data_IF_324722227226
#
_entry.id   IF_324722227226
#
_cell.length_a   1.000
_cell.length_b   1.000
_cell.length_c   1.000
_cell.angle_alpha   90.00
_cell.angle_beta   90.00
_cell.angle_gamma   90.00
#
_symmetry.space_group_name_H-M   'P 1'
#
loop_
_entity.id
_entity.type
_entity.pdbx_description
1 polymer ?
#
# COMPACT_ATOMS: atom_id res chain seq x y z
N UNK A 1 -26.07 27.78 -28.96
CA UNK A 1 -26.01 27.98 -30.64
C UNK A 1 -26.82 27.07 -31.39
N UNK A 2 -27.71 26.91 -32.29
CA UNK A 2 -28.21 26.13 -33.49
C UNK A 2 -27.07 26.40 -34.54
N UNK A 3 -26.74 25.58 -35.20
CA UNK A 3 -26.20 25.45 -36.94
C UNK A 3 -27.40 24.94 -37.30
N UNK A 4 -27.33 25.12 -38.81
CA UNK A 4 -28.09 25.01 -39.49
C UNK A 4 -26.88 24.28 -40.62
N UNK A 5 -27.48 22.80 -40.53
CA UNK A 5 -26.36 21.89 -41.51
C UNK A 5 -26.98 21.79 -42.63
N UNK A 6 -26.21 21.40 -43.68
CA UNK A 6 -26.55 20.93 -45.25
C UNK A 6 -26.96 19.64 -45.20
N UNK A 7 -28.33 19.08 -45.15
CA UNK A 7 -28.62 17.80 -45.63
C UNK A 7 -27.26 17.25 -47.13
N UNK A 8 -27.11 16.10 -47.01
CA UNK A 8 -26.54 15.79 -48.85
C UNK A 8 -27.64 15.12 -49.17
N UNK A 9 -27.69 15.04 -50.90
CA UNK A 9 -28.56 13.77 -51.29
C UNK A 9 -28.32 12.55 -51.55
N UNK A 10 -27.17 12.27 -51.18
CA UNK A 10 -26.89 10.97 -50.94
C UNK A 10 -27.53 10.89 -49.24
N UNK A 11 -27.27 11.25 -48.08
CA UNK A 11 -27.61 11.15 -46.78
C UNK A 11 -29.36 11.34 -46.77
N UNK A 12 -29.94 12.18 -47.54
CA UNK A 12 -31.42 11.90 -47.48
C UNK A 12 -31.94 10.89 -48.46
N UNK A 13 -31.15 10.05 -49.40
CA UNK A 13 -31.57 9.19 -49.70
C UNK A 13 -31.64 7.58 -49.16
N UNK A 14 -30.58 7.99 -47.94
CA UNK A 14 -30.26 6.91 -47.05
C UNK A 14 -31.36 6.46 -46.02
N UNK A 15 -31.81 7.48 -45.61
CA UNK A 15 -32.99 8.03 -45.22
C UNK A 15 -34.59 7.67 -45.76
N UNK A 16 -34.61 7.73 -46.85
CA UNK A 16 -35.75 7.75 -47.48
C UNK A 16 -35.82 5.99 -48.00
N UNK A 17 -36.87 5.44 -47.51
CA UNK A 17 -36.79 3.83 -47.94
C UNK A 17 -36.82 3.89 -49.71
N UNK A 18 -36.31 2.80 -49.79
CA UNK A 18 -35.82 2.18 -51.37
C UNK A 18 -37.27 2.64 -52.16
N UNK A 19 -38.16 2.30 -51.58
CA UNK A 19 -39.65 2.66 -52.19
C UNK A 19 -40.29 3.89 -52.32
N UNK A 20 -39.91 4.80 -51.69
CA UNK A 20 -40.25 6.01 -51.21
C UNK A 20 -41.65 6.07 -50.78
N UNK A 21 -41.45 4.82 -49.80
CA UNK A 21 -42.96 4.96 -49.10
C UNK A 21 -42.53 4.99 -47.57
N UNK A 22 -42.10 5.53 -47.13
CA UNK A 22 -41.27 6.41 -45.34
C UNK A 22 -39.95 6.92 -44.99
N UNK A 23 -39.89 7.48 -44.44
CA UNK A 23 -38.35 7.04 -43.75
C UNK A 23 -37.78 5.55 -42.98
N UNK A 24 -36.65 5.49 -43.25
CA UNK A 24 -36.06 4.41 -42.26
C UNK A 24 -35.31 4.88 -41.23
N UNK A 25 -34.41 4.40 -40.02
CA UNK A 25 -33.95 4.69 -39.11
C UNK A 25 -32.56 4.78 -39.74
N UNK A 26 -31.65 5.62 -39.56
CA UNK A 26 -30.60 6.07 -40.02
C UNK A 26 -29.60 6.15 -39.01
N UNK A 27 -28.46 5.30 -38.70
CA UNK A 27 -27.55 5.25 -38.10
C UNK A 27 -26.44 6.17 -38.18
N UNK A 28 -25.76 7.44 -37.23
CA UNK A 28 -24.75 8.12 -37.22
C UNK A 28 -23.41 7.75 -36.47
N UNK A 29 -22.55 7.26 -36.65
CA UNK A 29 -21.32 6.35 -36.24
C UNK A 29 -20.18 7.35 -35.74
N UNK A 30 -20.03 8.78 -37.53
CA UNK A 30 -18.68 8.80 -37.47
C UNK A 30 -18.80 10.26 -37.77
N UNK A 31 -17.69 11.57 -37.18
CA UNK A 31 -18.10 12.30 -37.35
C UNK A 31 -16.56 12.75 -38.58
N UNK A 32 -16.78 13.29 -39.76
CA UNK A 32 -15.07 14.02 -40.44
C UNK A 32 -15.17 15.57 -39.91
N UNK A 33 -13.66 15.63 -39.14
CA UNK A 33 -13.33 17.00 -39.06
C UNK A 33 -12.20 17.79 -40.26
N UNK A 34 -12.33 19.31 -40.72
CA UNK A 34 -11.52 19.64 -41.82
C UNK A 34 -11.42 20.96 -41.77
N UNK A 35 -10.54 21.19 -42.59
CA UNK A 35 -10.23 23.06 -42.64
C UNK A 35 -10.72 23.09 -43.74
N UNK A 36 -11.62 23.05 -44.73
CA UNK A 36 -12.82 23.65 -45.82
C UNK A 36 -13.51 24.72 -45.36
N UNK A 37 -13.36 25.47 -45.88
CA UNK A 37 -14.20 27.02 -45.99
C UNK A 37 -14.77 27.51 -47.03
N UNK A 38 -16.03 26.97 -46.97
CA UNK A 38 -17.18 27.31 -48.17
C UNK A 38 -18.64 27.02 -48.15
N UNK A 39 -19.18 27.68 -48.86
CA UNK A 39 -20.26 27.13 -48.63
C UNK A 39 -21.43 25.77 -49.33
N UNK A 40 -21.68 25.29 -48.16
CA UNK A 40 -22.15 23.80 -48.20
C UNK A 40 -22.86 23.44 -49.20
N UNK A 41 -22.91 22.32 -50.17
CA UNK A 41 -23.74 21.80 -51.69
C UNK A 41 -23.88 20.66 -51.38
N UNK A 42 -25.84 20.35 -51.24
CA UNK A 42 -26.33 19.05 -51.06
C UNK A 42 -25.61 17.80 -51.77
N UNK A 43 -25.33 18.26 -53.06
CA UNK A 43 -24.68 17.24 -54.13
C UNK A 43 -23.30 16.41 -53.80
N UNK A 44 -22.66 17.12 -52.49
CA UNK A 44 -21.28 16.57 -51.97
C UNK A 44 -21.49 15.02 -51.40
N UNK A 45 -20.66 14.54 -51.56
CA UNK A 45 -20.24 12.96 -51.36
C UNK A 45 -19.12 13.03 -50.44
N UNK A 46 -18.21 13.62 -50.19
CA UNK A 46 -17.00 13.72 -49.70
C UNK A 46 -16.93 15.53 -48.76
N UNK A 47 -16.05 15.36 -47.74
CA UNK A 47 -15.65 17.02 -47.32
C UNK A 47 -14.84 17.82 -48.32
N UNK A 48 -15.12 18.69 -48.34
CA UNK A 48 -13.42 18.94 -49.68
C UNK A 48 -12.48 19.15 -49.05
N UNK A 49 -11.92 19.19 -47.60
CA UNK A 49 -10.61 19.04 -46.51
C UNK A 49 -10.77 18.37 -45.52
N UNK A 50 -11.51 16.81 -45.49
CA UNK A 50 -10.90 16.06 -44.30
C UNK A 50 -9.51 16.17 -43.26
N UNK A 51 -9.42 16.50 -42.89
CA UNK A 51 -8.10 16.20 -41.44
C UNK A 51 -8.54 15.01 -41.14
N UNK A 52 -9.33 14.46 -40.79
CA UNK A 52 -9.44 13.67 -39.12
C UNK A 52 -11.06 12.93 -39.36
N UNK A 53 -11.02 12.07 -39.19
CA UNK A 53 -12.56 10.76 -38.53
C UNK A 53 -12.06 10.60 -37.28
N UNK A 54 -13.79 11.22 -36.50
CA UNK A 54 -13.98 10.44 -35.59
C UNK A 54 -15.00 9.50 -34.93
N UNK A 55 -14.80 8.44 -34.69
CA UNK A 55 -16.36 7.31 -34.21
C UNK A 55 -16.57 7.55 -32.64
N UNK A 56 -15.99 8.67 -31.98
CA UNK A 56 -16.47 9.38 -31.06
C UNK A 56 -17.63 9.96 -30.63
N UNK A 57 -18.27 10.05 -31.54
CA UNK A 57 -19.57 11.00 -31.62
C UNK A 57 -20.68 10.52 -31.20
N UNK A 58 -21.83 10.94 -30.16
CA UNK A 58 -23.14 11.25 -29.62
C UNK A 58 -24.28 12.00 -29.61
N UNK A 59 -25.24 11.23 -30.09
CA UNK A 59 -26.37 12.46 -30.49
C UNK A 59 -27.61 12.13 -29.64
N UNK A 60 -28.45 13.10 -29.63
CA UNK A 60 -30.01 13.25 -28.81
C UNK A 60 -30.72 13.74 -29.42
N UNK A 61 -31.70 13.17 -30.28
CA UNK A 61 -33.28 13.87 -30.59
C UNK A 61 -33.58 14.83 -29.18
N UNK A 62 -33.40 16.53 -29.64
CA UNK A 62 -34.15 17.31 -29.29
C UNK A 62 -35.52 18.16 -29.28
N UNK A 63 -35.57 18.19 -30.35
CA UNK A 63 -37.51 18.42 -31.06
C UNK A 63 -37.39 17.34 -32.41
N UNK A 64 -38.40 17.88 -33.12
CA UNK A 64 -38.57 17.16 -34.53
C UNK A 64 -37.59 17.13 -35.81
N UNK A 65 -37.40 18.51 -35.35
CA UNK A 65 -36.06 19.15 -36.10
C UNK A 65 -34.63 19.33 -35.69
N UNK A 66 -34.48 19.18 -34.44
CA UNK A 66 -33.46 19.35 -34.02
C UNK A 66 -32.66 18.36 -33.50
N UNK A 67 -31.48 18.14 -33.23
CA UNK A 67 -30.24 17.09 -32.68
C UNK A 67 -29.67 17.61 -31.90
N UNK A 68 -29.16 17.25 -30.87
CA UNK A 68 -27.86 17.61 -30.03
C UNK A 68 -26.83 16.73 -30.10
N UNK A 69 -25.87 16.76 -30.82
CA UNK A 69 -24.69 16.03 -31.03
C UNK A 69 -23.32 16.88 -30.17
N UNK A 70 -23.00 15.24 -29.37
CA UNK A 70 -21.32 16.00 -28.89
C UNK A 70 -20.35 15.00 -29.60
N UNK A 71 -19.15 15.57 -29.49
CA UNK A 71 -17.91 15.19 -30.25
C UNK A 71 -16.67 15.07 -29.14
N UNK A 72 -15.75 14.00 -28.56
CA UNK A 72 -14.96 14.15 -28.38
C UNK A 72 -13.94 13.81 -28.81
N UNK A 73 -12.56 14.70 -28.92
CA UNK A 73 -11.36 13.71 -28.60
C UNK A 73 -9.91 14.30 -27.78
N UNK A 74 -9.60 13.28 -27.39
CA UNK A 74 -8.35 13.20 -26.54
C UNK A 74 -6.92 13.15 -27.10
N UNK A 75 -6.89 12.96 -28.34
CA UNK A 75 -5.51 12.56 -28.85
C UNK A 75 -4.52 13.62 -29.10
N UNK A 76 -3.04 13.51 -29.34
CA UNK A 76 -2.39 14.75 -29.45
C UNK A 76 -1.79 15.53 -30.45
N UNK A 77 -3.47 15.39 -31.27
CA UNK A 77 -3.39 16.21 -32.48
C UNK A 77 -3.48 17.39 -32.32
N UNK A 78 -2.69 18.47 -33.28
CA UNK A 78 -3.51 20.08 -32.85
C UNK A 78 -3.57 20.37 -34.33
N UNK A 79 -5.30 20.73 -34.51
CA UNK A 79 -6.03 21.00 -35.80
C UNK A 79 -7.23 22.17 -35.57
N UNK A 80 -7.33 22.74 -36.72
CA UNK A 80 -8.52 23.57 -36.81
C UNK A 80 -10.16 23.17 -37.12
N UNK A 81 -11.23 22.98 -37.19
CA UNK A 81 -11.73 22.25 -37.59
C UNK A 81 -12.65 24.17 -38.11
N UNK A 82 -12.88 23.79 -39.13
CA UNK A 82 -13.66 24.75 -40.14
C UNK A 82 -14.67 24.22 -41.08
N UNK A 83 -14.86 23.20 -41.11
CA UNK A 83 -16.08 22.03 -41.44
C UNK A 83 -16.28 20.94 -40.65
N UNK A 84 -17.31 20.39 -40.47
CA UNK A 84 -17.55 18.99 -39.82
C UNK A 84 -18.69 18.51 -41.03
N UNK A 85 -18.80 16.96 -40.36
CA UNK A 85 -19.70 15.77 -41.46
C UNK A 85 -20.15 15.36 -40.89
N UNK A 86 -21.67 14.43 -40.94
CA UNK A 86 -21.84 13.68 -40.12
C UNK A 86 -21.77 11.92 -40.96
N UNK A 87 -21.05 11.23 -40.75
CA UNK A 87 -21.07 10.12 -41.56
C UNK A 87 -21.77 8.91 -40.96
N UNK A 88 -22.73 7.94 -41.50
CA UNK A 88 -23.67 6.97 -41.31
C UNK A 88 -22.60 5.61 -41.07
N UNK A 89 -23.05 4.85 -40.80
CA UNK A 89 -22.72 3.45 -40.53
C UNK A 89 -22.34 2.77 -41.87
N UNK A 90 -23.25 3.11 -42.69
CA UNK A 90 -22.71 2.79 -44.23
C UNK A 90 -21.36 3.58 -44.62
N UNK A 91 -21.32 4.53 -44.67
CA UNK A 91 -20.10 5.33 -44.63
C UNK A 91 -20.40 6.58 -45.72
N UNK A 92 -21.85 6.31 -45.86
CA UNK A 92 -21.72 8.25 -46.60
C UNK A 92 -21.88 9.07 -45.69
N UNK A 93 -21.96 10.50 -46.42
CA UNK A 93 -21.36 12.03 -45.61
C UNK A 93 -23.04 12.01 -45.93
N UNK A 94 -23.51 11.98 -44.83
CA UNK A 94 -25.04 12.32 -44.07
C UNK A 94 -25.52 14.17 -44.59
N UNK A 95 -24.62 14.59 -44.12
CA UNK A 95 -25.11 15.97 -43.78
C UNK A 95 -23.34 16.91 -43.38
N UNK A 96 -23.36 18.26 -43.76
CA UNK A 96 -22.51 18.52 -44.06
C UNK A 96 -22.51 20.02 -43.48
N UNK A 97 -21.62 20.74 -42.40
CA UNK A 97 -21.55 21.95 -41.88
C UNK A 97 -19.82 22.73 -42.34
N UNK A 98 -20.17 23.49 -42.75
CA UNK A 98 -18.23 24.61 -43.48
C UNK A 98 -19.37 26.58 -43.02
N UNK A 99 -18.08 27.03 -42.38
CA UNK A 99 -18.28 28.18 -41.98
C UNK A 99 -17.07 29.03 -42.99
N UNK A 100 -17.25 29.92 -43.92
CA UNK A 100 -16.67 30.10 -45.24
C UNK A 100 -15.60 30.97 -44.15
N UNK A 101 -15.55 31.62 -43.09
CA UNK A 101 -15.32 32.95 -42.58
C UNK A 101 -15.05 32.72 -41.18
N UNK A 102 -14.92 31.82 -40.36
CA UNK A 102 -14.92 31.59 -38.94
C UNK A 102 -14.87 30.17 -38.93
N UNK A 103 -13.32 30.08 -38.06
CA UNK A 103 -13.76 28.63 -37.36
C UNK A 103 -14.88 28.20 -36.19
N UNK A 104 -14.92 26.96 -36.54
CA UNK A 104 -15.64 26.51 -35.78
C UNK A 104 -15.24 26.02 -34.40
N UNK A 105 -13.83 25.41 -34.55
CA UNK A 105 -13.17 25.11 -32.84
C UNK A 105 -11.38 25.21 -33.60
N UNK A 106 -10.79 25.32 -32.55
CA UNK A 106 -9.47 25.08 -32.69
C UNK A 106 -9.00 23.77 -31.54
N UNK A 107 -8.68 22.86 -31.73
CA UNK A 107 -7.84 22.12 -30.55
C UNK A 107 -5.99 21.78 -30.65
N UNK A 108 -5.63 22.46 -29.91
CA UNK A 108 -4.12 22.08 -29.61
C UNK A 108 -3.69 20.72 -29.02
N UNK A 109 -2.76 20.98 -29.20
CA UNK A 109 -2.03 19.33 -28.85
C UNK A 109 -1.71 18.75 -27.07
N UNK A 110 -2.22 19.46 -26.52
CA UNK A 110 -1.82 19.14 -25.10
C UNK A 110 -3.91 19.52 -24.56
N UNK A 111 -4.56 19.45 -25.11
CA UNK A 111 -6.07 20.56 -25.15
C UNK A 111 -6.84 18.84 -25.59
N UNK A 112 -7.72 18.42 -24.80
CA UNK A 112 -9.27 17.52 -25.55
C UNK A 112 -10.00 18.47 -26.09
N UNK A 113 -10.83 18.11 -27.33
CA UNK A 113 -11.97 18.97 -27.91
C UNK A 113 -12.90 18.10 -27.29
N UNK A 114 -14.12 18.81 -26.68
CA UNK A 114 -15.15 18.66 -26.27
C UNK A 114 -16.32 19.83 -27.21
N UNK A 115 -16.80 19.29 -28.29
CA UNK A 115 -17.63 20.12 -28.57
C UNK A 115 -18.88 19.36 -28.80
N UNK A 116 -20.16 20.34 -28.77
CA UNK A 116 -21.60 19.82 -28.28
C UNK A 116 -22.23 21.05 -28.99
N UNK A 117 -23.36 20.72 -30.15
CA UNK A 117 -23.65 21.41 -31.12
C UNK A 117 -25.27 20.95 -31.18
N UNK A 118 -26.42 22.30 -31.18
CA UNK A 118 -27.54 21.65 -31.79
C UNK A 118 -27.68 21.88 -33.13
N UNK A 119 -28.27 21.03 -33.75
CA UNK A 119 -28.02 21.34 -35.49
C UNK A 119 -29.82 21.37 -35.61
N UNK A 120 -30.20 21.67 -36.39
CA UNK A 120 -31.08 21.96 -37.17
C UNK A 120 -31.21 21.15 -38.69
N UNK A 121 -32.02 20.08 -38.62
CA UNK A 121 -32.04 19.40 -39.86
C UNK A 121 -33.23 19.73 -41.29
N UNK A 122 -34.29 20.70 -40.99
CA UNK A 122 -34.69 21.45 -42.11
C UNK A 122 -36.03 20.88 -42.37
N UNK A 123 -36.09 20.20 -42.89
CA UNK A 123 -37.22 19.13 -43.67
C UNK A 123 -37.07 18.04 -43.06
N UNK A 124 -35.85 17.48 -42.38
CA UNK A 124 -35.65 15.78 -42.06
C UNK A 124 -36.24 15.52 -41.01
N UNK A 125 -37.21 14.80 -40.13
CA UNK A 125 -37.51 14.49 -39.32
C UNK A 125 -36.04 13.73 -38.35
N UNK A 126 -36.37 14.20 -37.13
CA UNK A 126 -35.05 14.20 -36.10
C UNK A 126 -35.10 12.51 -35.41
N UNK A 127 -36.32 11.90 -35.44
CA UNK A 127 -36.79 10.23 -34.95
C UNK A 127 -36.03 9.55 -35.89
N UNK A 128 -35.95 9.98 -37.12
CA UNK A 128 -35.42 9.23 -38.11
C UNK A 128 -33.86 8.78 -37.92
N UNK A 129 -33.36 9.52 -37.21
CA UNK A 129 -31.86 9.33 -36.70
C UNK A 129 -31.86 8.94 -35.54
N UNK A 130 -30.79 7.31 -35.13
CA UNK A 130 -30.07 6.87 -34.19
C UNK A 130 -29.19 7.24 -34.32
N UNK A 131 -28.29 7.61 -32.97
CA UNK A 131 -26.46 7.85 -32.80
C UNK A 131 -26.23 6.21 -32.49
N UNK A 132 -24.73 6.03 -32.90
CA UNK A 132 -24.21 4.73 -31.96
C UNK A 132 -24.00 4.63 -30.67
N UNK A 133 -23.38 3.88 -30.05
CA UNK A 133 -23.44 3.54 -28.71
C UNK A 133 -22.93 4.83 -27.89
N UNK A 134 -23.69 5.65 -27.33
CA UNK A 134 -23.21 6.85 -26.46
C UNK A 134 -22.90 6.66 -25.35
N UNK A 135 -22.56 5.89 -24.73
CA UNK A 135 -21.81 5.74 -23.51
C UNK A 135 -20.57 6.00 -24.04
N UNK A 136 -19.97 7.01 -23.29
CA UNK A 136 -18.54 7.95 -22.59
C UNK A 136 -18.57 7.23 -21.39
N UNK A 137 -18.67 5.31 -21.96
CA UNK A 137 -18.63 4.63 -20.33
C UNK A 137 -17.87 4.88 -19.43
N UNK A 138 -17.88 5.03 -18.37
CA UNK A 138 -17.27 5.01 -16.95
C UNK A 138 -17.17 3.40 -16.94
N UNK A 139 -16.18 2.89 -17.07
CA UNK A 139 -16.49 1.24 -16.74
C UNK A 139 -15.71 1.06 -15.58
N UNK A 140 -16.85 -0.29 -14.99
CA UNK A 140 -16.17 -0.18 -13.76
C UNK A 140 -14.67 -0.26 -13.54
N UNK A 141 -14.51 -0.20 -12.37
CA UNK A 141 -12.30 0.08 -12.48
C UNK A 141 -11.82 -1.43 -12.20
N UNK A 142 -10.77 -2.00 -13.11
CA UNK A 142 -10.15 -3.38 -12.63
C UNK A 142 -8.78 -3.16 -13.04
N UNK A 143 -7.89 -3.90 -12.76
CA UNK A 143 -6.28 -3.87 -12.33
C UNK A 143 -5.78 -3.37 -13.84
N UNK A 144 -6.01 -3.70 -14.50
CA UNK A 144 -6.15 -3.53 -16.31
C UNK A 144 -6.90 -2.41 -17.09
N UNK A 145 -7.80 -1.89 -16.82
CA UNK A 145 -8.62 -0.27 -16.94
C UNK A 145 -9.15 0.35 -16.42
N UNK A 146 -8.33 1.49 -16.44
CA UNK A 146 -8.97 2.81 -15.89
C UNK A 146 -10.30 3.04 -15.78
N UNK A 147 -11.23 3.07 -15.04
CA UNK A 147 -12.52 3.27 -14.05
C UNK A 147 -13.08 3.70 -12.99
N UNK A 148 -14.86 3.60 -12.88
CA UNK A 148 -15.36 4.14 -11.34
C UNK A 148 -15.07 2.68 -10.50
N UNK A 149 -14.75 2.53 -9.37
CA UNK A 149 -15.17 1.68 -8.00
C UNK A 149 -16.03 2.28 -7.20
N UNK A 150 -16.50 1.41 -6.84
CA UNK A 150 -17.08 1.77 -4.93
C UNK A 150 -16.66 1.82 -4.01
N UNK A 151 -16.76 2.94 -3.11
CA UNK A 151 -16.06 2.95 -1.45
C UNK A 151 -16.52 1.12 -0.69
N UNK A 152 -15.74 0.31 -0.37
CA UNK A 152 -16.14 -0.88 0.25
C UNK A 152 -16.94 -0.36 2.23
N UNK A 153 -17.82 -1.51 2.17
CA UNK A 153 -18.45 -0.93 3.69
C UNK A 153 -17.77 -1.79 4.37
N UNK A 154 -17.59 -1.61 5.43
CA UNK A 154 -16.94 -1.80 6.41
C UNK A 154 -16.81 -3.89 7.07
N UNK A 155 -17.90 -4.18 6.75
CA UNK A 155 -17.87 -5.10 6.41
C UNK A 155 -17.19 -6.20 5.53
N UNK A 156 -17.09 -5.60 4.50
CA UNK A 156 -16.53 -5.89 2.93
C UNK A 156 -15.11 -5.87 3.89
N UNK A 157 -14.49 -4.79 3.93
CA UNK A 157 -13.58 -4.40 4.13
C UNK A 157 -12.39 -5.68 5.70
N UNK A 158 -13.62 -5.87 6.19
CA UNK A 158 -13.28 -7.06 7.36
C UNK A 158 -13.20 -8.66 6.45
N UNK A 159 -13.94 -8.79 5.75
CA UNK A 159 -13.89 -10.09 4.92
C UNK A 159 -12.63 -10.51 3.97
N UNK A 160 -12.29 -8.76 3.68
CA UNK A 160 -11.50 -8.86 2.40
C UNK A 160 -11.26 -9.77 1.46
N UNK A 161 -12.72 -9.82 0.95
CA UNK A 161 -12.85 -11.02 -0.35
C UNK A 161 -12.97 -10.40 -1.87
N UNK A 162 -13.73 -9.08 -1.45
CA UNK A 162 -13.88 -8.25 -2.65
C UNK A 162 -13.43 -7.26 -3.29
N UNK A 163 -12.50 -7.34 -4.36
CA UNK A 163 -11.56 -7.13 -5.12
C UNK A 163 -11.92 -5.93 -5.74
N UNK A 164 -13.20 -5.31 -6.06
CA UNK A 164 -13.85 -4.44 -6.95
C UNK A 164 -14.06 -3.27 -6.20
N UNK A 165 -13.64 -3.05 -5.08
CA UNK A 165 -13.95 -1.85 -4.05
C UNK A 165 -12.40 -1.58 -3.88
N UNK A 166 -12.64 0.22 -3.66
CA UNK A 166 -11.73 1.07 -2.91
C UNK A 166 -12.21 1.11 -1.22
N UNK A 167 -10.81 0.80 -0.58
CA UNK A 167 -10.82 1.16 0.65
C UNK A 167 -10.57 2.89 1.21
N UNK A 168 -11.46 3.64 2.16
CA UNK A 168 -11.04 4.97 2.76
C UNK A 168 -10.59 4.67 3.95
N UNK A 169 -9.79 5.68 4.16
CA UNK A 169 -9.13 6.18 5.10
C UNK A 169 -9.60 5.81 6.60
N UNK A 170 -10.71 5.81 6.72
CA UNK A 170 -11.58 5.26 8.12
C UNK A 170 -11.68 4.05 8.11
N UNK A 171 -12.27 3.13 6.96
CA UNK A 171 -11.66 2.10 6.60
C UNK A 171 -10.46 1.75 7.45
N UNK A 172 -9.62 1.85 6.62
CA UNK A 172 -8.56 1.58 7.09
C UNK A 172 -7.78 1.74 8.70
N UNK A 173 -8.52 2.75 9.02
CA UNK A 173 -8.05 3.10 10.24
C UNK A 173 -8.91 2.08 11.31
N UNK A 174 -9.84 1.57 11.28
CA UNK A 174 -11.19 0.66 11.94
C UNK A 174 -10.09 -0.78 11.61
N UNK A 175 -9.64 -1.01 10.71
CA UNK A 175 -8.50 -2.22 10.36
C UNK A 175 -7.49 -2.31 11.34
N UNK A 176 -7.01 -0.74 11.72
CA UNK A 176 -5.78 -0.91 12.79
C UNK A 176 -6.24 -1.08 14.06
N UNK A 177 -6.51 -2.57 14.81
CA UNK A 177 -6.91 -3.17 16.08
C UNK A 177 -5.61 -3.74 16.89
N UNK A 178 -5.89 -2.94 18.25
CA UNK A 178 -5.09 -3.89 19.20
C UNK A 178 -4.64 -5.04 19.09
N UNK A 179 -3.84 -5.88 19.30
CA UNK A 179 -3.88 -7.23 19.60
C UNK A 179 -4.03 -8.05 20.44
N UNK A 180 -5.10 -8.94 20.48
CA UNK A 180 -4.95 -9.56 22.00
C UNK A 180 -5.06 -11.15 21.57
N UNK A 181 -4.85 -12.02 22.83
CA UNK A 181 -4.71 -13.11 22.67
C UNK A 181 -5.65 -14.12 21.60
N UNK A 182 -6.39 -13.53 21.01
CA UNK A 182 -8.16 -13.86 20.17
C UNK A 182 -8.59 -12.95 19.09
N UNK A 183 -7.15 -12.04 18.93
CA UNK A 183 -7.43 -10.88 17.90
C UNK A 183 -6.23 -10.77 17.51
N UNK A 184 -5.98 -11.55 16.14
CA UNK A 184 -4.88 -10.19 15.31
C UNK A 184 -5.01 -9.25 14.94
N UNK A 185 -3.80 -8.20 15.29
CA UNK A 185 -4.07 -6.80 15.34
C UNK A 185 -2.54 -6.61 15.73
N UNK A 186 -2.23 -5.60 15.88
CA UNK A 186 -1.06 -4.79 15.76
C UNK A 186 -0.51 -4.30 17.50
N UNK A 187 0.69 -4.44 17.62
CA UNK A 187 1.17 -4.18 18.98
C UNK A 187 2.47 -2.73 18.81
N UNK A 188 2.40 -2.42 20.17
CA UNK A 188 3.19 -1.71 19.91
C UNK A 188 4.68 -2.40 21.09
N UNK A 189 5.70 -1.56 20.23
CA UNK A 189 7.33 -2.00 20.83
C UNK A 189 7.14 -1.98 22.33
N UNK A 190 7.51 -2.69 23.49
CA UNK A 190 7.34 -2.20 25.08
C UNK A 190 8.36 -1.21 25.09
N UNK A 191 8.51 -0.18 25.83
CA UNK A 191 9.92 0.49 26.42
C UNK A 191 10.71 -0.38 27.66
N UNK A 192 11.54 -0.02 27.93
CA UNK A 192 12.57 -0.74 28.96
C UNK A 192 11.80 -0.73 30.54
N UNK A 193 11.29 0.47 30.75
CA UNK A 193 10.29 0.82 31.92
C UNK A 193 9.14 -0.33 31.91
N UNK A 194 8.39 -0.22 30.49
CA UNK A 194 7.12 -1.75 30.51
C UNK A 194 7.28 -3.16 30.70
N UNK A 195 8.87 -3.35 30.37
CA UNK A 195 9.62 -4.60 30.04
C UNK A 195 10.08 -5.26 31.72
N UNK A 196 10.25 -4.00 32.34
CA UNK A 196 10.83 -4.28 33.86
C UNK A 196 9.58 -3.85 34.73
N UNK A 197 8.67 -3.86 34.74
CA UNK A 197 7.40 -3.81 35.49
C UNK A 197 6.58 -4.82 34.99
N UNK A 198 6.65 -5.46 33.56
CA UNK A 198 5.79 -6.91 33.65
C UNK A 198 4.38 -7.28 33.71
N UNK A 199 3.51 -5.83 33.11
CA UNK A 199 2.35 -5.46 33.70
C UNK A 199 1.34 -5.52 32.07
N UNK A 200 2.10 -5.04 31.24
CA UNK A 200 1.05 -4.37 30.61
C UNK A 200 1.49 -5.29 28.99
N UNK A 201 0.37 -5.92 28.89
CA UNK A 201 -0.22 -7.01 27.79
C UNK A 201 -0.19 -6.70 26.72
N UNK A 202 -0.42 -5.62 25.97
CA UNK A 202 -0.78 -4.45 24.54
C UNK A 202 0.43 -4.51 23.87
N UNK A 203 1.91 -4.81 24.38
CA UNK A 203 3.10 -4.55 24.37
C UNK A 203 4.22 -5.91 23.52
N UNK A 204 4.83 -5.76 22.64
CA UNK A 204 5.74 -6.31 22.00
C UNK A 204 6.96 -6.44 22.36
N UNK A 205 8.11 -7.34 23.35
CA UNK A 205 9.29 -7.02 23.54
C UNK A 205 10.50 -7.63 22.54
N UNK A 206 11.25 -6.64 22.21
CA UNK A 206 12.34 -6.89 21.78
C UNK A 206 13.62 -7.96 22.08
N UNK A 207 14.07 -8.47 21.47
CA UNK A 207 15.56 -8.98 21.66
C UNK A 207 16.63 -8.82 22.41
N UNK A 208 16.99 -6.94 22.19
CA UNK A 208 17.68 -6.55 23.01
C UNK A 208 17.35 -6.91 24.19
N UNK A 209 15.52 -6.12 24.94
CA UNK A 209 15.33 -6.18 25.63
C UNK A 209 15.32 -7.70 26.40
N UNK A 210 15.50 -8.37 25.52
CA UNK A 210 14.94 -10.05 26.24
C UNK A 210 16.44 -10.04 26.64
N UNK A 211 17.22 -9.92 25.77
CA UNK A 211 18.58 -9.75 26.40
C UNK A 211 19.38 -9.14 27.64
N UNK A 212 18.14 -7.85 27.36
CA UNK A 212 18.92 -6.49 28.79
C UNK A 212 18.91 -7.60 30.54
N UNK A 213 20.24 -6.72 30.75
CA UNK A 213 20.55 -7.46 32.09
C UNK A 213 20.42 -9.26 32.04
N UNK A 214 20.86 -10.07 30.78
CA UNK A 214 21.55 -11.41 30.60
C UNK A 214 22.96 -10.95 30.41
N UNK A 215 23.74 -11.19 31.75
CA UNK A 215 25.09 -11.70 31.03
C UNK A 215 25.67 -13.05 31.61
N UNK A 216 27.06 -13.80 31.19
CA UNK A 216 27.42 -14.78 31.53
C UNK A 216 29.06 -14.58 30.95
N UNK A 217 29.83 -15.15 31.94
CA UNK A 217 30.95 -15.80 31.72
C UNK A 217 31.48 -17.00 31.47
N UNK A 218 31.48 -17.88 31.07
CA UNK A 218 31.61 -19.47 30.97
C UNK A 218 33.49 -19.28 31.23
N UNK A 219 33.63 -19.14 32.26
CA UNK A 219 35.50 -19.28 32.48
C UNK A 219 35.45 -20.16 33.98
N UNK A 220 36.60 -20.32 34.02
CA UNK A 220 37.05 -21.29 35.50
C UNK A 220 36.93 -20.83 36.83
N UNK A 221 36.81 -18.99 36.24
CA UNK A 221 35.88 -18.24 37.33
C UNK A 221 35.21 -17.40 36.58
N UNK A 222 34.04 -17.38 36.47
CA UNK A 222 32.51 -17.48 36.11
C UNK A 222 31.34 -17.00 36.62
N UNK A 223 30.91 -16.43 36.05
CA UNK A 223 28.79 -15.71 36.84
C UNK A 223 28.10 -15.85 35.27
N UNK A 224 26.74 -16.03 36.20
CA UNK A 224 26.01 -15.68 35.57
C UNK A 224 24.51 -14.39 36.00
N UNK A 225 24.60 -13.65 35.17
CA UNK A 225 23.58 -12.49 35.66
C UNK A 225 22.28 -13.02 35.31
N UNK A 226 20.94 -12.69 35.78
CA UNK A 226 19.76 -12.75 35.39
C UNK A 226 19.29 -11.48 35.07
N UNK A 227 18.28 -11.00 34.64
CA UNK A 227 17.48 -9.85 34.38
C UNK A 227 17.16 -9.16 35.37
N UNK A 228 16.71 -8.07 35.44
CA UNK A 228 16.29 -7.24 36.65
C UNK A 228 14.52 -7.36 36.81
N UNK A 229 14.21 -8.01 35.54
CA UNK A 229 12.43 -8.43 35.73
C UNK A 229 12.86 -10.06 36.03
N UNK A 230 13.80 -10.54 35.96
CA UNK A 230 13.70 -12.01 36.86
C UNK A 230 14.30 -11.86 38.05
N UNK A 231 13.99 -10.88 38.63
CA UNK A 231 14.20 -10.30 40.04
C UNK A 231 16.06 -10.09 40.21
N UNK A 232 16.72 -10.08 38.62
CA UNK A 232 17.97 -9.73 38.67
C UNK A 232 18.96 -10.43 39.50
N UNK A 233 18.91 -11.88 39.90
CA UNK A 233 19.86 -13.23 40.57
C UNK A 233 21.39 -12.96 40.06
N UNK A 234 22.23 -12.87 40.64
CA UNK A 234 23.92 -13.28 40.16
C UNK A 234 24.35 -14.62 40.68
N UNK A 235 24.79 -15.35 40.29
CA UNK A 235 25.74 -17.13 40.69
C UNK A 235 26.73 -16.47 39.78
N UNK A 236 27.58 -16.14 41.01
CA UNK A 236 29.25 -16.42 40.95
C UNK A 236 30.04 -17.90 41.32
N UNK A 237 31.29 -18.31 40.79
CA UNK A 237 31.84 -19.59 40.94
C UNK A 237 33.69 -19.29 40.81
N UNK A 238 34.48 -20.06 41.58
CA UNK A 238 35.64 -20.07 41.10
C UNK A 238 36.48 -20.82 41.63
N UNK A 239 37.42 -21.24 41.44
CA UNK A 239 38.93 -21.88 41.80
C UNK A 239 39.85 -21.43 42.65
N UNK A 240 40.62 -21.22 43.77
CA UNK A 240 42.13 -20.91 43.72
C UNK A 240 42.72 -21.93 45.04
N UNK A 241 44.10 -21.89 44.83
CA UNK A 241 45.03 -23.07 45.19
C UNK A 241 45.09 -22.47 46.24
N UNK A 242 45.28 -22.78 47.48
CA UNK A 242 45.73 -22.18 49.08
C UNK A 242 46.94 -22.54 49.44
N UNK A 243 47.59 -22.56 50.06
CA UNK A 243 49.10 -23.67 51.08
C UNK A 243 48.08 -23.23 52.41
N UNK A 244 48.22 -24.54 52.99
CA UNK A 244 48.01 -24.89 54.49
C UNK A 244 47.92 -23.94 55.27
N UNK A 245 46.89 -23.91 56.01
CA UNK A 245 47.11 -22.71 57.25
C UNK A 245 47.26 -21.71 57.03
N UNK A 246 47.16 -21.43 55.73
CA UNK A 246 46.45 -19.60 55.23
C UNK A 246 45.21 -19.45 54.46
N UNK A 247 45.37 -18.19 53.92
CA UNK A 247 43.84 -17.64 53.57
C UNK A 247 44.02 -16.94 52.78
N UNK A 248 42.91 -16.73 51.72
CA UNK A 248 43.35 -15.93 49.86
C UNK A 248 41.56 -15.16 50.56
N UNK A 249 42.04 -13.86 49.80
CA UNK A 249 41.06 -13.28 49.40
C UNK A 249 40.93 -12.76 47.97
N UNK A 250 39.72 -13.57 47.84
CA UNK A 250 39.28 -13.93 46.45
C UNK A 250 38.23 -12.88 45.52
N UNK A 251 38.57 -11.89 45.09
CA UNK A 251 38.08 -10.95 44.04
C UNK A 251 36.64 -11.67 43.37
N UNK A 252 35.68 -11.22 43.55
CA UNK A 252 34.78 -11.61 42.55
C UNK A 252 34.57 -11.00 41.09
N UNK A 253 34.34 -12.43 40.41
CA UNK A 253 34.29 -10.99 38.30
C UNK A 253 33.41 -10.38 38.29
N UNK A 254 32.18 -9.70 39.06
CA UNK A 254 31.25 -8.62 39.07
C UNK A 254 31.27 -8.87 40.70
N UNK A 255 31.12 -7.18 41.19
CA UNK A 255 30.36 -7.05 42.33
C UNK A 255 29.19 -7.22 42.63
N UNK A 256 28.36 -7.88 43.55
CA UNK A 256 26.80 -7.82 43.84
C UNK A 256 26.33 -6.57 44.30
N UNK A 257 25.61 -5.61 43.31
CA UNK A 257 25.28 -4.89 44.22
C UNK A 257 24.28 -4.34 45.51
N UNK A 258 23.96 -5.40 45.74
CA UNK A 258 22.80 -5.61 46.83
C UNK A 258 23.74 -6.39 48.13
N UNK A 259 24.55 -7.67 47.84
CA UNK A 259 25.31 -8.29 48.68
C UNK A 259 24.69 -9.50 48.29
N UNK A 260 25.70 -10.58 49.40
CA UNK A 260 26.16 -11.95 48.69
C UNK A 260 25.00 -12.51 49.71
N UNK A 261 23.80 -13.16 49.18
CA UNK A 261 22.91 -13.81 49.77
C UNK A 261 23.72 -14.85 50.84
N UNK A 262 23.90 -16.23 49.80
CA UNK A 262 24.78 -16.85 50.36
C UNK A 262 25.81 -17.14 49.48
N UNK A 263 27.41 -18.20 50.35
CA UNK A 263 28.10 -18.70 49.42
C UNK A 263 28.79 -19.94 50.17
N UNK A 264 29.17 -20.92 49.34
CA UNK A 264 29.80 -22.49 49.72
C UNK A 264 30.93 -22.65 49.39
N UNK A 265 32.08 -22.92 49.82
CA UNK A 265 33.03 -23.74 49.25
C UNK A 265 33.14 -25.22 49.37
N UNK A 266 33.93 -25.84 48.20
CA UNK A 266 34.06 -27.37 48.43
C UNK A 266 35.79 -27.67 48.00
N UNK A 267 36.37 -28.33 48.01
CA UNK A 267 37.62 -29.03 47.24
C UNK A 267 37.51 -30.06 46.56
N UNK A 268 38.53 -29.63 45.21
CA UNK A 268 38.34 -30.65 44.43
C UNK A 268 38.89 -31.92 44.65
N UNK A 269 38.12 -33.22 44.18
CA UNK A 269 38.32 -34.19 44.38
C UNK A 269 39.77 -34.38 44.14
N UNK A 270 40.61 -35.61 44.78
CA UNK A 270 42.57 -35.68 44.40
C UNK A 270 42.19 -37.39 44.12
N UNK A 271 42.41 -38.10 43.49
CA UNK A 271 42.50 -39.34 43.14
C UNK A 271 43.01 -39.74 44.59
N UNK A 272 43.96 -39.43 45.36
CA UNK A 272 44.33 -40.08 46.53
C UNK A 272 44.08 -39.42 47.95
N UNK A 273 43.41 -39.22 48.78
CA UNK A 273 43.69 -38.63 49.90
C UNK A 273 44.84 -39.06 51.12
N UNK A 274 45.73 -38.41 50.97
CA UNK A 274 47.24 -38.56 52.07
C UNK A 274 46.68 -38.32 53.66
N UNK A 275 46.11 -36.71 53.64
CA UNK A 275 46.12 -35.82 54.67
C UNK A 275 44.47 -35.57 55.02
N UNK A 276 43.97 -35.49 56.31
CA UNK A 276 42.61 -34.32 56.49
C UNK A 276 42.64 -33.36 56.29
N UNK A 277 41.39 -32.79 54.98
CA UNK A 277 41.82 -31.26 54.51
C UNK A 277 40.40 -30.62 55.42
N UNK A 278 40.17 -29.27 55.73
CA UNK A 278 39.36 -28.39 56.08
C UNK A 278 39.17 -27.08 55.02
N UNK A 279 38.29 -26.75 54.73
CA UNK A 279 38.18 -25.20 53.82
C UNK A 279 37.26 -24.90 54.61
N UNK A 280 37.35 -23.34 54.99
CA UNK A 280 36.96 -21.97 55.41
C UNK A 280 36.21 -21.50 54.05
N UNK A 281 35.02 -20.53 54.26
CA UNK A 281 34.96 -19.58 53.33
C UNK A 281 33.77 -18.20 54.29
N UNK A 282 34.47 -17.05 54.12
CA UNK A 282 33.68 -15.88 54.96
C UNK A 282 33.58 -14.62 53.56
N UNK A 283 32.06 -14.25 53.77
CA UNK A 283 32.10 -12.78 53.00
C UNK A 283 32.70 -11.89 53.85
N UNK A 284 33.38 -11.10 52.99
CA UNK A 284 33.89 -9.83 53.75
C UNK A 284 33.74 -8.76 53.12
N UNK A 285 32.97 -8.06 51.88
CA UNK A 285 31.89 -7.60 51.65
C UNK A 285 31.29 -7.69 49.83
N UNK A 286 30.79 -7.32 49.52
CA UNK A 286 30.15 -7.90 48.24
C UNK A 286 30.66 -8.11 46.53
N UNK A 287 32.06 -7.50 46.49
CA UNK A 287 32.84 -8.06 45.65
C UNK A 287 34.21 -9.27 46.05
N UNK A 288 34.15 -9.75 47.47
CA UNK A 288 35.18 -10.04 48.04
C UNK A 288 34.66 -11.06 48.84
N UNK A 289 35.45 -12.87 48.61
CA UNK A 289 35.40 -13.83 49.23
C UNK A 289 37.15 -13.88 49.59
N UNK A 290 36.82 -14.54 51.43
CA UNK A 290 37.90 -15.25 52.06
C UNK A 290 37.94 -16.75 52.07
N UNK A 291 38.31 -17.00 51.72
CA UNK A 291 38.79 -18.63 51.65
C UNK A 291 39.63 -19.12 52.14
N UNK A 292 39.46 -19.54 53.14
CA UNK A 292 41.11 -20.84 53.85
C UNK A 292 40.64 -22.15 53.75
N UNK A 293 42.23 -22.73 53.69
CA UNK A 293 42.47 -24.05 53.49
C UNK A 293 43.40 -24.54 54.83
N UNK A 294 42.98 -25.69 55.14
CA UNK A 294 43.73 -26.37 56.31
C UNK A 294 44.21 -27.77 56.07
N UNK A 295 45.27 -28.57 56.30
CA UNK A 295 45.54 -29.66 55.56
C UNK A 295 46.76 -30.02 56.78
N UNK A 296 46.45 -31.68 57.13
CA UNK A 296 47.19 -32.12 58.27
C UNK A 296 49.03 -32.50 57.52
N UNK A 297 48.88 -32.43 56.28
CA UNK A 297 50.27 -33.12 55.73
C UNK A 297 50.86 -31.90 54.78
N UNK A 298 50.50 -30.43 55.55
CA UNK A 298 50.64 -28.84 54.83
C UNK A 298 50.54 -29.21 53.12
N UNK A 299 49.49 -30.03 52.54
CA UNK A 299 49.62 -30.16 51.22
C UNK A 299 49.15 -28.54 50.56
N UNK A 300 49.17 -28.12 49.68
CA UNK A 300 48.31 -27.20 49.05
C UNK A 300 46.54 -27.86 48.28
N UNK A 301 45.76 -27.04 48.72
CA UNK A 301 44.28 -27.19 48.32
C UNK A 301 43.78 -26.74 47.72
N UNK A 302 43.32 -27.11 46.78
CA UNK A 302 42.26 -26.45 45.79
C UNK A 302 41.17 -25.98 46.45
N UNK A 303 40.53 -24.91 46.56
CA UNK A 303 39.25 -24.63 46.92
C UNK A 303 38.41 -24.01 46.41
N UNK A 304 37.41 -24.52 45.51
CA UNK A 304 36.48 -24.08 44.97
C UNK A 304 35.18 -23.31 45.42
N UNK A 305 34.78 -22.44 44.93
CA UNK A 305 33.73 -21.54 45.68
C UNK A 305 32.32 -21.26 44.70
N UNK A 306 31.46 -21.31 44.95
CA UNK A 306 30.17 -20.25 44.36
C UNK A 306 29.77 -19.39 45.53
N UNK A 307 29.08 -18.40 45.06
CA UNK A 307 28.53 -17.34 45.67
C UNK A 307 26.94 -17.09 44.84
N UNK A 308 25.98 -16.39 45.64
CA UNK A 308 24.60 -16.41 44.98
C UNK A 308 24.15 -14.82 45.38
N UNK A 309 24.03 -13.81 44.84
CA UNK A 309 23.67 -12.61 45.46
C UNK A 309 22.79 -11.95 44.28
N UNK A 310 22.75 -10.38 45.22
CA UNK A 310 22.14 -9.05 43.84
C UNK A 310 23.01 -8.19 44.37
#
# INVERSE_FOLDING_TARGET
MVLQITITDAGRAEVINADNTGTGPVTITEVGLGTGQYNPDPEQLTLTAETKRLNTIAGQVVSADIIHVTIKDETGDAYTVNEFGLYTDSGTLFAVYSDPENPIAQKASASALLLAVDITLGTLNANSLTFGDTSFAMPPASETVPGIAQAATQVETDEGTNDTKFITAKKLKNWVKQATESVLGMMKVATQAQTDEGTDDTVAVTPKKLRWGFSILLGGNGYIVFPSWMGGLIFQWGAVVIQSGNFVDVILPITFPTGIFRSTQGTQAISNLSSARSVGLQQINTSTLRVYAYSTGGENTTVEWIAIGK
#
